data_IF_587670242179
#
_entry.id   IF_587670242179
#
_cell.length_a   1.000
_cell.length_b   1.000
_cell.length_c   1.000
_cell.angle_alpha   90.00
_cell.angle_beta   90.00
_cell.angle_gamma   90.00
#
_symmetry.space_group_name_H-M   'P 1'
#
loop_
_entity.id
_entity.type
_entity.pdbx_description
1 polymer ?
#
# COMPACT_ATOMS: atom_id res chain seq x y z
N UNK A 1 31.01 -8.57 49.08
CA UNK A 1 31.42 -9.60 49.76
C UNK A 1 30.69 -9.53 50.85
N UNK A 2 30.10 -10.84 51.16
CA UNK A 2 29.01 -10.69 52.30
C UNK A 2 29.89 -10.46 53.98
N UNK A 3 29.05 -9.31 55.01
CA UNK A 3 29.93 -9.09 55.94
C UNK A 3 30.30 -10.47 56.84
N UNK A 4 29.49 -11.45 56.71
CA UNK A 4 29.39 -13.31 57.22
C UNK A 4 30.69 -13.32 56.97
N UNK A 5 31.26 -13.28 55.51
CA UNK A 5 32.34 -14.01 55.12
C UNK A 5 33.90 -13.17 55.20
N UNK A 6 33.42 -11.89 55.73
CA UNK A 6 34.55 -10.74 55.59
C UNK A 6 34.88 -10.65 57.69
N UNK A 7 33.98 -11.28 58.63
CA UNK A 7 33.88 -11.50 59.62
C UNK A 7 34.24 -12.83 60.06
N UNK A 8 33.73 -13.92 59.20
CA UNK A 8 34.83 -15.27 59.01
C UNK A 8 36.35 -14.69 59.25
N UNK A 9 36.67 -14.26 57.50
CA UNK A 9 37.69 -14.59 57.18
C UNK A 9 38.96 -13.86 58.13
N UNK A 10 38.29 -12.64 58.69
CA UNK A 10 38.79 -12.16 60.45
C UNK A 10 39.18 -12.86 61.40
N UNK A 11 38.34 -13.68 61.72
CA UNK A 11 38.39 -14.57 63.20
C UNK A 11 37.56 -13.62 64.24
N UNK A 12 36.17 -12.99 63.63
CA UNK A 12 36.32 -12.12 64.68
C UNK A 12 34.90 -12.34 65.59
N UNK A 13 34.90 -12.73 66.71
CA UNK A 13 33.69 -14.03 67.58
C UNK A 13 32.98 -13.00 68.44
N UNK A 14 33.03 -11.74 69.14
CA UNK A 14 31.98 -10.71 69.23
C UNK A 14 32.27 -9.79 68.90
N UNK A 15 30.99 -9.24 68.06
CA UNK A 15 30.44 -8.11 68.20
C UNK A 15 29.83 -7.21 68.86
N UNK A 16 30.13 -5.94 69.44
CA UNK A 16 29.50 -4.85 70.39
C UNK A 16 27.94 -4.77 69.91
N UNK A 17 27.39 -3.49 71.14
CA UNK A 17 26.17 -3.47 71.05
C UNK A 17 25.86 -2.52 70.06
N UNK A 18 26.59 -1.52 70.05
CA UNK A 18 26.86 -0.34 69.19
C UNK A 18 27.06 -0.56 67.66
N UNK A 19 27.90 -2.06 67.55
CA UNK A 19 28.19 -2.16 66.22
C UNK A 19 27.11 -3.42 65.36
N UNK A 20 26.38 -4.24 65.97
CA UNK A 20 25.22 -4.81 65.40
C UNK A 20 24.51 -4.18 64.58
N UNK A 21 23.61 -2.89 64.95
CA UNK A 21 22.78 -2.32 64.05
C UNK A 21 23.74 -1.84 62.85
N UNK A 22 24.61 -1.26 62.96
CA UNK A 22 25.31 -1.22 61.92
C UNK A 22 25.72 -2.15 60.83
N UNK A 23 26.38 -3.49 61.23
CA UNK A 23 26.13 -4.43 60.43
C UNK A 23 24.81 -4.63 59.72
N UNK A 24 23.80 -5.17 60.48
CA UNK A 24 22.55 -5.47 59.95
C UNK A 24 22.12 -4.12 58.80
N UNK A 25 22.25 -2.96 58.85
CA UNK A 25 21.84 -2.03 57.69
C UNK A 25 22.95 -1.95 56.50
N UNK A 26 24.17 -2.70 56.81
CA UNK A 26 25.10 -2.79 56.07
C UNK A 26 24.93 -3.96 55.17
N UNK A 27 23.72 -4.99 55.56
CA UNK A 27 23.56 -6.43 55.30
C UNK A 27 22.61 -5.80 54.70
N UNK A 28 21.77 -5.32 54.54
CA UNK A 28 20.23 -4.98 54.27
C UNK A 28 20.77 -4.51 52.64
N UNK A 29 21.29 -3.14 53.16
CA UNK A 29 22.17 -2.35 51.74
C UNK A 29 22.78 -3.56 51.06
N UNK A 30 23.58 -4.40 51.20
CA UNK A 30 24.08 -4.95 50.13
C UNK A 30 23.09 -6.42 49.53
N UNK A 31 22.38 -6.19 50.20
CA UNK A 31 20.84 -7.50 49.89
C UNK A 31 20.45 -6.65 48.58
N UNK A 32 19.88 -4.76 48.81
CA UNK A 32 19.39 -4.15 47.85
C UNK A 32 20.16 -4.36 46.79
N UNK A 33 21.68 -4.10 46.94
CA UNK A 33 22.57 -3.70 46.00
C UNK A 33 22.62 -5.46 44.65
N UNK A 34 22.55 -6.37 45.55
CA UNK A 34 22.89 -7.49 44.76
C UNK A 34 20.91 -7.96 44.11
N UNK A 35 19.85 -7.33 44.63
CA UNK A 35 18.75 -7.12 43.94
C UNK A 35 18.77 -6.56 42.64
N UNK A 36 19.28 -5.02 42.60
CA UNK A 36 19.33 -4.30 42.03
C UNK A 36 20.61 -4.74 40.79
N UNK A 37 21.40 -5.33 41.35
CA UNK A 37 22.21 -6.41 40.22
C UNK A 37 22.31 -7.19 39.48
N UNK A 38 21.28 -8.37 39.97
CA UNK A 38 19.81 -9.37 39.06
C UNK A 38 18.98 -8.31 38.06
N UNK A 39 18.37 -7.39 38.68
CA UNK A 39 17.31 -6.57 37.77
C UNK A 39 18.01 -6.30 36.75
N UNK A 40 19.14 -5.74 36.69
CA UNK A 40 20.04 -4.88 36.05
C UNK A 40 20.53 -5.95 35.04
N UNK A 41 20.38 -6.84 35.02
CA UNK A 41 20.54 -8.30 33.83
C UNK A 41 19.39 -8.71 33.16
N UNK A 42 18.27 -8.67 34.00
CA UNK A 42 16.96 -9.20 33.64
C UNK A 42 16.30 -8.34 32.55
N UNK A 43 16.85 -6.80 32.96
CA UNK A 43 16.32 -5.46 31.97
C UNK A 43 17.62 -5.62 31.08
N UNK A 44 18.68 -5.85 30.80
CA UNK A 44 19.80 -6.08 29.76
C UNK A 44 18.96 -7.39 28.80
N UNK A 45 19.10 -8.09 29.50
CA UNK A 45 18.41 -9.23 28.62
C UNK A 45 16.67 -9.13 27.45
N UNK A 46 15.99 -8.06 28.50
CA UNK A 46 14.59 -7.76 27.78
C UNK A 46 15.36 -6.55 26.87
N UNK A 47 16.12 -5.72 26.81
CA UNK A 47 16.65 -4.62 26.24
C UNK A 47 17.27 -5.21 24.75
N UNK A 48 18.18 -6.83 25.19
CA UNK A 48 18.14 -7.53 23.62
C UNK A 48 17.46 -8.09 22.72
N UNK A 49 16.67 -8.80 23.76
CA UNK A 49 15.36 -9.86 23.10
C UNK A 49 14.40 -8.16 22.25
N UNK A 50 14.53 -7.20 22.41
CA UNK A 50 13.49 -6.39 21.78
C UNK A 50 14.44 -5.73 20.74
N UNK A 51 15.12 -5.49 20.46
CA UNK A 51 16.72 -5.20 20.08
C UNK A 51 16.62 -5.81 18.38
N UNK A 52 16.59 -7.14 18.89
CA UNK A 52 16.56 -8.39 17.84
C UNK A 52 14.82 -8.53 17.06
N UNK A 53 14.13 -8.26 17.74
CA UNK A 53 12.89 -7.54 17.57
C UNK A 53 12.70 -6.81 15.95
N UNK A 54 13.10 -5.68 16.72
CA UNK A 54 13.37 -4.43 15.98
C UNK A 54 14.04 -4.63 14.82
N UNK A 55 15.11 -5.23 14.56
CA UNK A 55 16.23 -5.57 13.07
C UNK A 55 15.63 -6.69 12.51
N UNK A 56 14.70 -7.47 13.21
CA UNK A 56 13.62 -8.39 12.32
C UNK A 56 12.69 -7.88 11.55
N UNK A 57 11.89 -6.31 12.03
CA UNK A 57 10.89 -6.03 11.66
C UNK A 57 11.73 -4.87 10.45
N UNK A 58 12.86 -4.28 10.70
CA UNK A 58 13.49 -3.57 9.47
C UNK A 58 14.13 -4.14 8.52
N UNK A 59 14.59 -5.57 9.01
CA UNK A 59 14.89 -6.37 7.29
C UNK A 59 13.86 -7.05 7.29
N UNK A 60 12.55 -6.90 7.68
CA UNK A 60 11.31 -7.29 6.87
C UNK A 60 10.75 -5.90 5.96
N UNK A 61 10.79 -4.76 6.42
CA UNK A 61 10.60 -3.68 5.88
C UNK A 61 11.48 -3.08 4.49
N UNK A 62 12.74 -3.58 5.09
CA UNK A 62 14.00 -3.86 3.55
C UNK A 62 12.90 -4.54 2.74
N UNK A 63 12.98 -5.91 3.05
CA UNK A 63 12.61 -6.53 2.11
C UNK A 63 11.39 -6.42 1.28
N UNK A 64 10.66 -5.31 2.16
CA UNK A 64 9.43 -5.24 1.46
C UNK A 64 9.54 -3.89 0.82
N UNK A 65 10.50 -2.87 0.69
CA UNK A 65 10.62 -2.09 0.35
C UNK A 65 10.84 -2.61 -1.23
N UNK A 66 12.04 -3.33 -0.96
CA UNK A 66 12.88 -3.55 -2.16
C UNK A 66 12.01 -4.62 -2.72
N UNK A 67 10.59 -5.28 -2.38
CA UNK A 67 9.72 -6.02 -3.29
C UNK A 67 8.70 -4.77 -3.51
N UNK A 68 8.49 -4.07 -3.38
CA UNK A 68 7.80 -2.57 -3.92
C UNK A 68 8.37 -1.80 -5.20
N UNK A 69 9.02 -2.89 -5.94
CA UNK A 69 9.09 -2.72 -7.25
C UNK A 69 8.36 -1.26 -7.95
N UNK A 70 8.93 -0.09 -7.88
CA UNK A 70 8.40 0.95 -8.46
C UNK A 70 7.60 0.11 -10.07
N UNK A 71 8.43 -0.86 -10.82
CA UNK A 71 7.74 -1.57 -11.73
C UNK A 71 6.64 -2.05 -12.06
N UNK A 72 5.92 -1.98 -10.60
CA UNK A 72 4.35 -2.46 -10.72
C UNK A 72 3.66 -1.53 -10.29
N UNK A 73 3.89 -0.28 -10.10
CA UNK A 73 2.96 1.02 -10.21
C UNK A 73 2.42 1.10 -11.70
N UNK A 74 1.24 0.64 -11.66
CA UNK A 74 0.35 0.70 -12.73
C UNK A 74 0.07 1.93 -12.63
N UNK A 75 0.41 3.16 -13.66
CA UNK A 75 -0.32 4.56 -13.58
C UNK A 75 -1.56 4.72 -14.31
N UNK A 76 -2.35 4.54 -13.32
CA UNK A 76 -3.38 4.74 -14.14
C UNK A 76 -3.82 6.06 -15.08
N UNK A 77 -4.22 5.45 -16.00
CA UNK A 77 -4.25 6.39 -17.17
C UNK A 77 -4.92 7.60 -17.17
N UNK A 78 -4.65 8.76 -17.54
CA UNK A 78 -5.88 10.22 -17.52
C UNK A 78 -6.43 10.06 -18.89
N UNK A 79 -8.11 9.97 -18.67
CA UNK A 79 -8.65 9.92 -19.90
C UNK A 79 -9.66 11.08 -19.61
N UNK A 80 -9.32 11.86 -20.71
CA UNK A 80 -11.13 13.27 -20.88
C UNK A 80 -11.55 13.17 -22.18
N UNK A 81 -12.62 13.42 -22.01
CA UNK A 81 -13.58 13.59 -23.34
C UNK A 81 -13.66 14.89 -23.38
N UNK A 82 -13.66 15.83 -24.50
CA UNK A 82 -13.75 16.89 -25.12
C UNK A 82 -14.71 16.64 -26.13
N UNK A 83 -15.99 17.85 -26.42
CA UNK A 83 -16.65 17.80 -27.63
C UNK A 83 -16.49 19.10 -28.43
N UNK A 84 -16.17 18.89 -29.68
CA UNK A 84 -15.99 19.95 -30.39
C UNK A 84 -17.54 20.16 -31.11
N UNK A 85 -17.74 21.28 -31.05
CA UNK A 85 -18.68 22.50 -31.09
C UNK A 85 -19.03 23.00 -32.79
N UNK A 86 -17.82 22.70 -33.61
CA UNK A 86 -17.69 22.57 -35.01
C UNK A 86 -18.15 21.32 -35.89
N UNK A 87 -17.70 20.42 -35.53
CA UNK A 87 -17.97 18.98 -36.17
C UNK A 87 -19.16 18.25 -35.01
N UNK A 88 -19.97 18.71 -34.33
CA UNK A 88 -20.54 18.19 -33.29
C UNK A 88 -19.90 16.70 -33.04
N UNK A 89 -18.96 16.26 -32.63
CA UNK A 89 -18.32 15.17 -32.37
C UNK A 89 -17.79 15.58 -30.86
N UNK A 90 -16.65 14.24 -30.29
CA UNK A 90 -16.38 14.19 -29.01
C UNK A 90 -15.01 13.13 -29.57
N UNK A 91 -14.29 14.19 -28.76
CA UNK A 91 -12.72 13.67 -28.74
C UNK A 91 -12.18 13.22 -27.42
N UNK A 92 -11.22 11.72 -27.37
CA UNK A 92 -11.07 11.24 -26.43
C UNK A 92 -9.43 11.23 -26.16
N UNK A 93 -8.83 11.96 -25.43
CA UNK A 93 -7.25 12.48 -24.86
C UNK A 93 -7.26 10.92 -24.04
N UNK A 94 -6.14 10.07 -24.55
CA UNK A 94 -5.65 8.94 -23.48
C UNK A 94 -4.28 9.48 -23.00
N UNK A 95 -3.89 9.74 -21.99
CA UNK A 95 -2.53 10.03 -21.24
C UNK A 95 -2.34 8.83 -20.02
N UNK A 96 -1.31 8.21 -20.31
CA UNK A 96 -0.34 6.99 -19.53
C UNK A 96 1.17 7.57 -19.78
N UNK A 97 1.21 8.60 -19.10
CA UNK A 97 2.53 9.00 -18.89
C UNK A 97 3.40 9.59 -20.52
N UNK A 98 4.38 8.35 -20.84
CA UNK A 98 4.76 8.63 -22.04
C UNK A 98 4.11 8.10 -23.43
N UNK A 99 2.96 7.44 -22.95
CA UNK A 99 2.25 7.09 -24.34
C UNK A 99 0.84 8.20 -24.00
N UNK A 100 0.94 9.08 -24.69
CA UNK A 100 -0.51 10.32 -25.34
C UNK A 100 -1.01 10.14 -26.27
N UNK A 101 -2.24 10.06 -26.45
CA UNK A 101 -3.31 9.09 -27.72
C UNK A 101 -4.64 10.19 -27.70
N UNK A 102 -4.76 10.87 -29.09
CA UNK A 102 -6.09 11.65 -29.02
C UNK A 102 -6.68 11.15 -30.45
N UNK A 103 -7.87 9.99 -30.35
CA UNK A 103 -8.97 10.09 -31.14
C UNK A 103 -10.81 10.28 -31.53
N UNK A 104 -10.97 10.18 -32.24
CA UNK A 104 -12.43 10.50 -32.45
C UNK A 104 -13.31 9.13 -31.37
N UNK A 105 -14.19 9.84 -31.02
CA UNK A 105 -15.20 8.75 -30.85
C UNK A 105 -16.58 8.94 -31.98
N UNK A 106 -16.98 10.39 -32.10
CA UNK A 106 -18.03 10.34 -33.37
C UNK A 106 -18.83 11.47 -32.63
N UNK A 107 -20.17 11.22 -33.03
CA UNK A 107 -21.34 12.29 -32.32
C UNK A 107 -22.12 11.35 -31.65
N UNK A 108 -22.63 12.05 -30.18
CA UNK A 108 -23.30 11.57 -29.29
C UNK A 108 -24.13 10.41 -29.61
N UNK A 109 -24.93 10.10 -30.82
CA UNK A 109 -25.89 9.43 -31.17
C UNK A 109 -24.77 8.19 -31.69
N UNK A 110 -23.68 8.15 -32.57
CA UNK A 110 -22.78 7.10 -32.72
C UNK A 110 -21.89 6.62 -31.44
N UNK A 111 -22.12 7.58 -30.36
CA UNK A 111 -21.55 6.86 -29.25
C UNK A 111 -22.41 6.11 -28.47
N UNK A 112 -24.25 6.55 -28.01
CA UNK A 112 -24.94 5.80 -27.47
C UNK A 112 -25.29 4.13 -28.05
N UNK A 113 -25.15 4.24 -29.70
CA UNK A 113 -25.45 3.18 -30.20
C UNK A 113 -24.84 2.06 -29.94
N UNK A 114 -23.43 2.29 -29.79
CA UNK A 114 -22.15 1.60 -29.54
C UNK A 114 -22.30 1.17 -28.14
N UNK A 115 -22.55 2.16 -27.13
CA UNK A 115 -22.71 1.59 -25.82
C UNK A 115 -24.29 0.87 -25.71
N UNK A 116 -25.02 1.28 -26.40
CA UNK A 116 -26.60 0.39 -25.97
C UNK A 116 -26.17 -1.01 -25.93
N UNK A 117 -25.73 -1.61 -26.29
CA UNK A 117 -26.03 -3.46 -26.25
C UNK A 117 -25.21 -3.66 -24.14
N UNK A 118 -24.81 -2.77 -23.78
CA UNK A 118 -24.22 -2.39 -22.33
C UNK A 118 -25.10 -2.14 -21.69
N UNK A 119 -26.33 -2.10 -21.42
CA UNK A 119 -27.53 -0.69 -20.62
C UNK A 119 -28.19 -1.55 -20.74
N UNK A 120 -28.91 -1.97 -19.71
CA UNK A 120 -30.51 -2.26 -19.21
C UNK A 120 -31.11 -1.22 -19.69
N UNK A 121 -31.09 -0.16 -19.21
CA UNK A 121 -31.60 1.03 -19.24
C UNK A 121 -31.89 2.03 -21.44
N UNK A 122 -32.73 2.44 -21.61
CA UNK A 122 -32.92 3.09 -22.72
C UNK A 122 -31.75 4.15 -22.38
N UNK A 123 -30.68 4.31 -23.40
CA UNK A 123 -29.47 5.16 -22.96
C UNK A 123 -30.10 5.83 -23.97
N UNK A 124 -30.62 6.29 -24.93
CA UNK A 124 -30.87 7.45 -25.88
C UNK A 124 -31.36 8.26 -25.26
N UNK A 125 -32.26 8.67 -23.70
CA UNK A 125 -32.81 8.98 -23.48
C UNK A 125 -31.78 9.53 -22.07
N UNK A 126 -30.70 9.44 -22.08
CA UNK A 126 -29.96 10.15 -20.86
C UNK A 126 -29.05 11.02 -21.36
N UNK A 127 -28.49 12.17 -20.41
CA UNK A 127 -27.83 13.33 -21.04
C UNK A 127 -26.19 12.55 -21.71
N UNK A 128 -25.62 13.28 -22.40
CA UNK A 128 -23.98 13.69 -22.50
C UNK A 128 -23.23 13.12 -20.81
N UNK A 129 -23.59 13.68 -20.36
CA UNK A 129 -22.74 13.98 -18.90
C UNK A 129 -23.08 12.86 -18.05
N UNK A 130 -24.56 12.16 -18.06
CA UNK A 130 -24.88 10.47 -17.66
C UNK A 130 -23.71 9.57 -17.95
N UNK A 131 -23.55 9.51 -19.38
CA UNK A 131 -23.43 8.82 -20.13
C UNK A 131 -21.36 8.66 -20.07
N UNK A 132 -21.38 9.36 -19.80
CA UNK A 132 -19.61 10.16 -20.06
C UNK A 132 -18.48 9.19 -18.91
N UNK A 133 -18.69 8.87 -17.41
CA UNK A 133 -18.23 8.06 -16.80
C UNK A 133 -18.21 6.49 -17.80
N UNK A 134 -19.28 6.28 -17.95
CA UNK A 134 -19.34 4.94 -18.73
C UNK A 134 -18.70 4.57 -19.69
N UNK A 135 -18.39 5.67 -20.43
CA UNK A 135 -17.87 6.09 -21.72
C UNK A 135 -16.31 5.69 -21.45
N UNK A 136 -15.52 6.57 -20.37
CA UNK A 136 -14.46 6.73 -19.98
C UNK A 136 -13.96 4.47 -19.51
N UNK A 137 -14.66 3.83 -18.95
CA UNK A 137 -14.80 2.83 -18.28
C UNK A 137 -14.90 2.12 -19.36
N UNK A 138 -14.98 2.09 -20.61
CA UNK A 138 -15.15 1.48 -21.77
C UNK A 138 -13.72 1.65 -22.16
N UNK A 139 -13.35 2.69 -22.57
CA UNK A 139 -12.06 3.58 -23.12
C UNK A 139 -10.88 2.95 -21.98
N UNK A 140 -11.00 2.73 -21.13
CA UNK A 140 -9.79 2.87 -20.14
C UNK A 140 -10.04 1.19 -20.24
N UNK A 141 -10.71 0.16 -20.36
CA UNK A 141 -10.63 -1.25 -20.15
C UNK A 141 -10.52 -1.90 -21.57
N UNK A 142 -11.07 -0.91 -22.64
CA UNK A 142 -10.46 -1.56 -24.21
C UNK A 142 -9.28 -1.28 -24.58
N UNK A 143 -8.58 -0.64 -23.98
CA UNK A 143 -6.98 -0.19 -24.05
C UNK A 143 -6.21 -1.25 -23.16
N UNK A 144 -6.27 -0.99 -21.89
CA UNK A 144 -6.10 -2.32 -21.28
C UNK A 144 -6.02 -3.63 -21.66
N UNK A 145 -7.01 -3.97 -22.54
CA UNK A 145 -7.27 -5.48 -23.11
C UNK A 145 -6.09 -5.45 -24.57
N UNK A 146 -6.31 -4.37 -24.88
CA UNK A 146 -5.56 -3.94 -26.38
C UNK A 146 -3.83 -4.19 -26.10
N UNK A 147 -3.60 -3.59 -25.01
CA UNK A 147 -2.18 -3.18 -24.09
C UNK A 147 -1.78 -4.70 -23.86
N UNK A 148 -2.42 -5.52 -23.42
CA UNK A 148 -2.23 -6.40 -22.87
C UNK A 148 -1.80 -7.73 -23.72
N UNK A 149 -2.46 -7.52 -25.25
CA UNK A 149 -2.97 -8.36 -26.12
C UNK A 149 -1.05 -7.88 -26.95
N UNK A 150 -0.98 -6.81 -27.01
CA UNK A 150 0.09 -6.07 -27.54
C UNK A 150 0.51 -5.42 -26.94
N UNK A 151 1.96 -5.67 -26.14
CA UNK A 151 3.04 -4.96 -25.56
C UNK A 151 3.54 -4.40 -26.49
N UNK A 152 3.91 -2.75 -26.04
CA UNK A 152 4.68 -2.12 -26.62
C UNK A 152 3.83 -1.16 -28.46
N UNK A 153 2.65 -1.69 -28.41
CA UNK A 153 2.40 -1.26 -29.56
C UNK A 153 2.08 -0.03 -29.78
N UNK A 154 2.12 0.58 -31.08
CA UNK A 154 1.55 2.24 -31.49
C UNK A 154 0.25 2.45 -30.81
N UNK A 155 0.09 3.48 -30.44
CA UNK A 155 -1.55 4.02 -29.64
C UNK A 155 -2.08 4.87 -31.15
N UNK A 156 -1.17 5.11 -31.91
CA UNK A 156 -1.83 5.40 -33.03
C UNK A 156 -3.30 4.91 -34.11
N UNK A 157 -3.16 3.44 -33.35
CA UNK A 157 -4.23 2.50 -34.72
C UNK A 157 -5.34 2.26 -33.94
N UNK A 158 -4.68 2.75 -32.27
CA UNK A 158 -6.57 3.26 -31.68
C UNK A 158 -7.60 4.17 -32.23
N UNK A 159 -8.59 3.25 -32.70
CA UNK A 159 -9.67 4.25 -33.09
C UNK A 159 -11.14 3.45 -32.12
N UNK A 160 -12.25 3.71 -31.85
CA UNK A 160 -12.99 4.06 -31.30
C UNK A 160 -13.88 2.60 -31.14
N UNK A 161 -14.12 2.11 -32.67
CA UNK A 161 -14.44 1.09 -32.77
C UNK A 161 -13.77 -0.25 -32.63
N UNK A 162 -12.16 -0.29 -32.45
CA UNK A 162 -11.10 -1.10 -31.70
C UNK A 162 -11.78 -0.88 -30.45
N UNK A 163 -11.28 -0.45 -29.62
CA UNK A 163 -11.73 -0.03 -28.53
C UNK A 163 -13.01 -0.98 -28.13
N UNK A 164 -13.86 -0.56 -28.64
CA UNK A 164 -15.47 -1.06 -28.17
C UNK A 164 -15.21 -2.89 -28.38
N UNK A 165 -14.91 -3.20 -29.27
CA UNK A 165 -14.37 -4.85 -29.67
C UNK A 165 -13.62 -5.14 -28.79
N UNK A 166 -12.73 -4.59 -28.10
CA UNK A 166 -11.60 -5.18 -26.87
C UNK A 166 -12.28 -4.87 -25.78
N UNK A 167 -13.08 -4.08 -25.84
CA UNK A 167 -13.95 -4.06 -24.30
C UNK A 167 -14.91 -4.85 -24.49
N UNK A 168 -15.63 -5.24 -25.52
CA UNK A 168 -16.07 -7.19 -25.50
C UNK A 168 -15.28 -8.12 -25.25
N UNK A 169 -14.54 -7.93 -25.94
CA UNK A 169 -13.57 -9.55 -25.67
C UNK A 169 -12.79 -9.34 -24.60
N UNK A 170 -12.38 -8.29 -23.20
CA UNK A 170 -12.63 -8.26 -22.39
C UNK A 170 -14.14 -8.85 -21.34
N UNK A 171 -14.94 -8.98 -21.77
CA UNK A 171 -15.79 -9.81 -20.78
C UNK A 171 -16.36 -8.77 -19.47
N UNK A 172 -15.78 -7.74 -19.27
CA UNK A 172 -16.16 -6.81 -18.23
C UNK A 172 -17.46 -5.88 -18.34
N UNK A 173 -18.48 -6.39 -19.34
CA UNK A 173 -19.69 -5.51 -19.75
C UNK A 173 -20.64 -5.93 -19.15
N UNK A 174 -20.80 -6.51 -17.68
CA UNK A 174 -21.70 -6.70 -16.74
C UNK A 174 -21.73 -5.69 -15.81
N UNK A 175 -20.49 -4.72 -16.10
CA UNK A 175 -20.82 -3.30 -14.73
C UNK A 175 -21.95 -2.54 -14.50
N UNK A 176 -22.41 -1.98 -15.81
CA UNK A 176 -23.99 -1.29 -15.83
C UNK A 176 -25.18 -2.11 -15.79
N UNK A 177 -25.55 -3.35 -15.66
CA UNK A 177 -26.26 -4.17 -15.32
C UNK A 177 -26.94 -4.05 -14.31
N UNK A 178 -27.27 -3.05 -13.83
CA UNK A 178 -27.98 -3.03 -12.36
C UNK A 178 -28.99 -4.12 -12.49
N UNK A 179 -28.83 -4.67 -11.27
CA UNK A 179 -29.62 -5.82 -10.86
C UNK A 179 -30.61 -5.22 -9.97
#
# INVERSE_FOLDING_TARGET
MSIVKLLQKKRITHISDDQKPICDKLSKLNHEVNLLKKNKIKIYNSYLKIKKKIKLIEDQVSNLNNKIDFDKIVVKPKISIGFDKRSNTYNCIYDRGKNKHCFYLGNESTIKSKLKPFHTSDICKQSFKSIKSQLIDVIEIGINQYEKEKPNCDLKEINFNLIVRKYIESAKWNTWRVV
#
